data_IF_767820106163
#
_entry.id   IF_767820106163
#
_cell.length_a   1.000
_cell.length_b   1.000
_cell.length_c   1.000
_cell.angle_alpha   90.00
_cell.angle_beta   90.00
_cell.angle_gamma   90.00
#
_symmetry.space_group_name_H-M   'P 1'
#
loop_
_entity.id
_entity.type
_entity.pdbx_description
1 polymer ?
#
# COMPACT_ATOMS: atom_id res chain seq x y z
N UNK A 1 3.06 -3.37 -9.50
CA UNK A 1 3.62 -2.19 -7.69
C UNK A 1 2.51 -0.93 -7.72
N UNK A 2 2.28 -0.51 -6.79
CA UNK A 2 1.37 0.64 -6.45
C UNK A 2 2.16 1.80 -6.95
N UNK A 3 1.57 3.06 -7.64
CA UNK A 3 1.11 4.30 -8.26
C UNK A 3 1.67 5.26 -6.83
N UNK A 4 3.07 4.65 -6.16
CA UNK A 4 3.50 5.53 -4.96
C UNK A 4 3.57 7.12 -5.23
N UNK A 5 3.77 7.55 -6.35
CA UNK A 5 3.59 9.19 -7.07
C UNK A 5 2.22 9.43 -6.47
N UNK A 6 1.50 8.84 -6.47
CA UNK A 6 0.13 8.99 -7.03
C UNK A 6 -0.47 9.51 -4.87
N UNK A 7 0.05 7.89 -4.44
CA UNK A 7 -0.18 8.39 -3.14
C UNK A 7 0.49 9.29 -2.32
N UNK A 8 1.91 9.62 -2.77
CA UNK A 8 2.35 10.94 -2.29
C UNK A 8 1.46 12.30 -2.93
N UNK A 9 0.52 12.14 -3.36
CA UNK A 9 0.42 12.98 -3.98
C UNK A 9 -0.98 13.78 -2.86
N UNK A 10 -1.32 12.86 -2.72
CA UNK A 10 -3.07 12.84 -1.89
C UNK A 10 -2.10 12.61 -0.21
N UNK A 11 -1.45 11.93 -0.03
CA UNK A 11 -0.65 12.07 1.64
C UNK A 11 -1.26 13.24 2.64
N UNK A 12 -0.75 14.19 2.26
CA UNK A 12 -1.43 15.19 3.10
C UNK A 12 -3.28 15.29 3.04
N UNK A 13 -3.98 15.09 2.52
CA UNK A 13 -5.52 14.62 2.27
C UNK A 13 -5.77 13.32 3.10
N UNK A 14 -4.95 12.10 2.87
CA UNK A 14 -5.09 11.12 4.46
C UNK A 14 -5.14 11.87 5.09
N UNK A 15 -3.83 12.36 5.71
CA UNK A 15 -3.53 12.50 6.94
C UNK A 15 -4.25 13.43 7.75
N UNK A 16 -5.28 14.61 6.84
CA UNK A 16 -5.95 15.68 7.35
C UNK A 16 -7.27 14.68 7.51
N UNK A 17 -7.66 13.24 7.31
CA UNK A 17 -8.49 12.43 7.38
C UNK A 17 -8.26 11.45 8.73
N UNK A 18 -7.58 12.10 9.13
CA UNK A 18 -6.80 10.99 10.18
C UNK A 18 -5.78 9.70 9.96
N UNK A 19 -5.89 9.50 9.17
CA UNK A 19 -5.49 8.10 8.43
C UNK A 19 -3.67 8.13 8.33
N UNK A 20 -2.94 7.07 8.14
CA UNK A 20 -1.49 7.07 7.55
C UNK A 20 -1.31 6.16 6.65
N UNK A 21 -0.45 6.31 6.06
CA UNK A 21 0.41 5.45 4.65
C UNK A 21 1.26 4.28 5.37
N UNK A 22 1.06 3.04 5.26
CA UNK A 22 2.46 1.81 5.27
C UNK A 22 2.64 1.54 4.08
N UNK A 23 3.73 1.09 3.80
CA UNK A 23 3.89 0.36 2.65
C UNK A 23 4.67 -0.84 2.64
N UNK A 24 4.66 -2.04 2.46
CA UNK A 24 4.83 -3.02 2.36
C UNK A 24 5.36 -3.69 1.13
N UNK A 25 6.81 -3.91 0.54
CA UNK A 25 7.38 -4.50 -0.50
C UNK A 25 7.95 -5.83 -0.12
N UNK A 26 8.61 -6.54 -0.87
CA UNK A 26 9.89 -7.27 -1.05
C UNK A 26 11.34 -6.46 -1.16
N UNK A 27 10.98 -5.33 -1.41
CA UNK A 27 12.23 -4.59 -1.73
C UNK A 27 13.41 -4.29 -0.52
N UNK A 28 14.54 -4.67 -0.33
CA UNK A 28 15.28 -4.65 0.62
C UNK A 28 15.30 -3.75 1.48
N UNK A 29 15.72 -3.18 2.64
CA UNK A 29 15.74 -2.01 3.42
C UNK A 29 16.62 -0.98 2.59
N UNK A 30 17.44 -1.62 2.11
CA UNK A 30 18.72 -0.52 1.60
C UNK A 30 18.10 0.61 0.84
N UNK A 31 17.30 -0.34 -0.64
CA UNK A 31 16.33 0.19 -1.50
C UNK A 31 15.40 1.24 -1.49
N UNK A 32 14.39 0.80 -0.26
CA UNK A 32 13.91 1.22 0.41
C UNK A 32 14.09 2.54 0.91
N UNK A 33 15.48 2.78 1.67
CA UNK A 33 16.13 3.78 2.23
C UNK A 33 16.11 4.84 0.71
N UNK A 34 16.83 4.26 0.19
CA UNK A 34 17.10 5.23 -1.49
C UNK A 34 16.19 5.91 -1.69
N UNK A 35 15.16 4.89 -2.21
CA UNK A 35 14.10 5.26 -2.80
C UNK A 35 13.11 6.56 -1.63
N UNK A 36 13.26 6.39 -0.73
CA UNK A 36 12.17 7.27 0.34
C UNK A 36 13.36 8.79 0.13
N UNK A 37 14.60 8.70 0.21
CA UNK A 37 15.15 9.28 0.32
C UNK A 37 15.21 10.53 -1.18
N UNK A 38 15.30 9.44 -2.61
CA UNK A 38 15.20 10.19 -3.45
C UNK A 38 13.63 11.09 -3.84
N UNK A 39 12.61 10.62 -3.62
CA UNK A 39 11.47 10.83 -3.56
C UNK A 39 10.79 11.94 -2.27
N UNK A 40 11.62 11.76 -1.43
CA UNK A 40 11.54 12.58 -0.28
C UNK A 40 9.97 12.43 0.30
N UNK A 41 9.60 10.74 0.03
CA UNK A 41 8.66 10.18 0.85
C UNK A 41 8.12 9.91 1.95
N UNK A 42 7.41 10.73 3.09
CA UNK A 42 7.19 11.11 4.16
C UNK A 42 6.54 9.95 4.88
N UNK A 43 5.46 9.08 4.12
CA UNK A 43 5.32 7.98 4.79
C UNK A 43 6.23 6.70 5.21
N UNK A 44 6.31 5.38 6.45
CA UNK A 44 7.07 4.86 6.09
C UNK A 44 6.80 3.27 5.40
N UNK A 45 8.00 2.62 4.84
CA UNK A 45 7.90 1.69 3.61
C UNK A 45 8.85 1.43 4.26
N UNK A 46 7.98 -0.09 4.06
CA UNK A 46 8.35 -1.65 5.25
C UNK A 46 8.80 -2.53 4.44
N UNK A 47 9.79 -3.63 4.47
CA UNK A 47 10.59 -3.80 3.81
C UNK A 47 9.67 -5.51 4.21
N UNK A 48 9.92 -6.51 3.00
CA UNK A 48 9.08 -7.48 3.25
C UNK A 48 9.98 -8.98 2.41
N UNK A 49 11.26 -8.49 2.57
CA UNK A 49 12.00 -9.37 1.51
C UNK A 49 11.93 -10.64 1.30
N UNK A 50 11.59 -11.08 2.34
CA UNK A 50 11.32 -12.81 2.65
C UNK A 50 9.64 -12.97 1.91
N UNK A 51 8.70 -12.11 1.96
CA UNK A 51 7.65 -12.26 1.79
C UNK A 51 6.75 -12.99 2.51
N UNK A 52 6.94 -12.87 3.58
CA UNK A 52 6.18 -13.84 4.68
C UNK A 52 5.23 -12.99 4.87
N UNK A 53 4.91 -11.61 5.30
CA UNK A 53 3.30 -10.76 4.89
C UNK A 53 3.05 -10.49 3.97
N UNK A 54 3.76 -10.63 3.01
CA UNK A 54 2.65 -10.74 1.97
C UNK A 54 2.35 -12.06 1.24
N UNK A 55 2.79 -13.49 1.98
CA UNK A 55 1.91 -14.57 1.97
C UNK A 55 0.79 -14.55 2.95
N UNK A 56 1.09 -14.15 4.16
CA UNK A 56 0.04 -13.87 5.25
C UNK A 56 -1.32 -13.23 4.47
N UNK A 57 -0.64 -12.46 4.00
CA UNK A 57 -2.24 -11.53 2.99
C UNK A 57 -2.84 -12.37 2.05
N UNK A 58 -2.25 -13.20 1.99
CA UNK A 58 -2.93 -14.51 0.58
C UNK A 58 -2.64 -13.24 -0.72
N UNK A 59 -1.50 -12.41 -0.87
CA UNK A 59 -1.60 -11.48 -2.34
C UNK A 59 -0.15 -11.83 -3.06
N UNK A 60 0.27 -13.16 -2.77
CA UNK A 60 1.50 -13.61 -3.63
C UNK A 60 1.47 -13.73 -4.97
N UNK A 61 1.96 -13.58 -5.84
CA UNK A 61 1.26 -13.57 -6.90
C UNK A 61 2.98 -14.93 -7.69
N UNK A 62 2.30 -16.06 -7.88
CA UNK A 62 3.17 -17.28 -8.42
C UNK A 62 3.40 -17.16 -9.97
N UNK A 63 2.61 -16.43 -10.24
CA UNK A 63 2.58 -16.39 -11.79
C UNK A 63 3.61 -15.73 -12.69
N UNK A 64 4.69 -14.87 -11.65
CA UNK A 64 6.10 -13.79 -12.33
C UNK A 64 6.46 -14.85 -12.54
N UNK A 65 7.55 -15.49 -13.85
CA UNK A 65 8.63 -16.37 -13.62
C UNK A 65 9.93 -15.57 -13.22
N UNK A 66 9.83 -14.51 -13.47
CA UNK A 66 10.83 -13.20 -12.51
C UNK A 66 11.25 -13.08 -11.78
N UNK A 67 10.16 -12.83 -10.99
CA UNK A 67 10.21 -12.67 -9.07
C UNK A 67 9.39 -13.41 -8.70
N UNK A 68 9.92 -14.23 -7.79
CA UNK A 68 9.24 -15.16 -7.02
C UNK A 68 8.55 -14.02 -5.48
N UNK A 69 7.29 -14.08 -5.24
CA UNK A 69 6.97 -13.28 -4.04
C UNK A 69 6.35 -12.06 -4.57
N UNK A 70 6.81 -11.31 -5.85
CA UNK A 70 5.75 -9.91 -6.04
C UNK A 70 4.46 -10.39 -5.68
N UNK A 71 3.89 -9.12 -4.85
CA UNK A 71 2.71 -9.14 -4.44
C UNK A 71 1.65 -8.61 -5.45
N UNK A 72 0.77 -8.62 -5.53
CA UNK A 72 -0.15 -8.30 -6.47
C UNK A 72 -0.65 -6.84 -6.11
N UNK A 73 -0.75 -5.81 -6.82
CA UNK A 73 -0.85 -4.53 -6.32
C UNK A 73 -2.23 -4.49 -5.50
N UNK A 74 -2.39 -3.90 -4.34
CA UNK A 74 -3.24 -4.06 -3.62
C UNK A 74 -3.45 -2.86 -2.01
N UNK A 75 -4.38 -2.56 -1.87
CA UNK A 75 -4.88 -1.39 -0.91
C UNK A 75 -5.54 -2.22 0.39
N UNK A 76 -5.45 -1.94 1.32
CA UNK A 76 -6.21 -2.54 2.78
C UNK A 76 -5.98 -0.74 3.58
N UNK A 77 -7.53 -0.75 3.93
CA UNK A 77 -7.68 0.24 4.86
C UNK A 77 -8.15 -0.04 6.28
N UNK A 78 -7.42 -0.09 7.34
CA UNK A 78 -7.54 -0.88 8.43
C UNK A 78 -7.66 0.12 9.21
N UNK A 79 -9.26 0.43 10.48
CA UNK A 79 -9.36 1.00 11.06
C UNK A 79 -9.03 0.74 12.36
N UNK A 80 -9.02 1.96 13.27
CA UNK A 80 -8.50 1.95 14.99
C UNK A 80 -8.71 0.57 15.46
N UNK A 81 -9.70 0.44 15.43
CA UNK A 81 -10.21 -1.28 15.79
C UNK A 81 -9.67 -2.26 15.71
N UNK A 82 -8.40 -2.51 14.61
CA UNK A 82 -7.81 -2.96 13.86
C UNK A 82 -8.80 -4.06 12.59
N UNK A 83 -9.77 -3.45 12.39
CA UNK A 83 -10.53 -4.28 11.51
C UNK A 83 -10.75 -3.81 9.87
N UNK A 84 -10.11 -4.55 9.10
CA UNK A 84 -10.24 -4.51 7.72
C UNK A 84 -11.75 -3.91 6.98
N UNK A 85 -11.27 -2.54 6.75
CA UNK A 85 -12.53 -1.59 5.89
C UNK A 85 -12.97 -1.76 4.42
N UNK A 86 -11.88 -1.63 4.09
CA UNK A 86 -11.49 -1.70 2.80
C UNK A 86 -10.78 -2.66 2.27
N UNK A 87 -10.79 -3.67 0.90
CA UNK A 87 -10.22 -4.29 0.40
C UNK A 87 -9.58 -4.06 -1.13
N UNK A 88 -8.51 -3.89 -1.71
CA UNK A 88 -8.78 -3.68 -3.03
C UNK A 88 -7.14 -4.76 -3.82
N UNK A 89 -7.55 -5.51 -4.27
CA UNK A 89 -6.84 -6.43 -4.73
C UNK A 89 -6.44 -6.93 -6.56
N UNK A 90 -5.38 -6.12 -6.70
CA UNK A 90 -5.49 -6.24 -8.03
C UNK A 90 -4.54 -7.08 -8.98
N UNK A 91 -5.08 -8.35 -9.83
CA UNK A 91 -4.67 -9.43 -10.34
C UNK A 91 -3.44 -9.27 -11.42
N UNK A 92 -4.04 -7.68 -12.19
CA UNK A 92 -3.49 -7.22 -13.27
C UNK A 92 -2.46 -6.55 -12.79
N UNK A 93 -1.16 -5.78 -13.24
CA UNK A 93 -0.65 -4.88 -12.83
C UNK A 93 -1.10 -3.98 -13.50
N UNK A 94 -1.51 -4.02 -14.47
CA UNK A 94 -2.09 -2.77 -15.64
C UNK A 94 -3.15 -1.82 -14.86
N UNK A 95 -3.81 -2.67 -13.61
CA UNK A 95 -4.99 -2.03 -13.23
C UNK A 95 -4.31 -1.76 -11.64
N UNK A 96 -4.88 0.23 -11.63
CA UNK A 96 -4.55 0.39 -9.84
C UNK A 96 -5.63 0.64 -9.44
N UNK A 97 -5.58 0.90 -8.03
CA UNK A 97 -6.72 1.34 -7.24
C UNK A 97 -6.96 2.81 -7.66
N UNK A 98 -7.82 3.78 -7.79
CA UNK A 98 -8.10 5.08 -7.84
C UNK A 98 -7.85 5.90 -6.48
N UNK A 99 -6.77 6.55 -6.39
CA UNK A 99 -6.79 7.15 -5.27
C UNK A 99 -8.12 7.58 -4.77
N UNK A 100 -8.96 8.28 -5.83
CA UNK A 100 -10.51 8.92 -5.33
C UNK A 100 -11.49 7.89 -4.47
N UNK A 101 -11.32 6.66 -4.77
CA UNK A 101 -11.76 5.09 -4.30
C UNK A 101 -11.45 5.38 -3.03
N UNK A 102 -10.21 5.61 -1.82
CA UNK A 102 -9.27 5.42 -0.90
C UNK A 102 -9.96 6.60 -0.72
N UNK A 103 -9.74 7.99 -0.74
CA UNK A 103 -10.15 9.33 -0.06
C UNK A 103 -11.76 8.80 0.41
N UNK A 104 -12.46 8.72 -0.48
CA UNK A 104 -14.08 8.18 -0.33
C UNK A 104 -14.03 6.90 1.22
N UNK A 105 -13.60 6.10 0.70
CA UNK A 105 -13.60 4.92 1.66
C UNK A 105 -13.05 6.00 2.97
N UNK A 106 -11.88 6.10 3.23
CA UNK A 106 -11.46 6.91 4.47
C UNK A 106 -12.72 7.98 5.11
N UNK A 107 -13.13 9.02 4.12
CA UNK A 107 -14.07 9.60 4.35
C UNK A 107 -15.40 9.01 5.22
N UNK A 108 -15.81 7.93 4.31
CA UNK A 108 -16.63 7.33 5.31
C UNK A 108 -16.51 6.38 6.37
N UNK A 109 -15.20 6.13 7.13
CA UNK A 109 -14.47 5.57 8.11
C UNK A 109 -14.61 6.69 8.97
N UNK A 110 -14.26 8.55 8.59
CA UNK A 110 -13.86 9.02 9.79
C UNK A 110 -15.25 9.86 9.84
N UNK A 111 -16.06 9.90 9.30
CA UNK A 111 -17.37 10.57 9.58
C UNK A 111 -17.88 9.40 10.67
N UNK A 112 -17.83 8.14 10.77
CA UNK A 112 -18.89 7.18 11.80
C UNK A 112 -17.29 7.50 12.88
N UNK A 113 -16.48 7.19 12.77
CA UNK A 113 -15.32 7.51 14.09
C UNK A 113 -15.70 8.82 14.65
#
# INVERSE_FOLDING_TARGET
MLHLGKVRRVYDQIKQLGAEVLTVSPDSPDSLRKYKAKTETLFPMLSDEKGEVILQYGIKNDWTPYKRGIPHPSIYIIDRAGLVRFVEVRQNYFFRVKMSTILDELKKIHVKD
#
